data_IF_226155825269
#
_entry.id   IF_226155825269
#
_cell.length_a   1.000
_cell.length_b   1.000
_cell.length_c   1.000
_cell.angle_alpha   90.00
_cell.angle_beta   90.00
_cell.angle_gamma   90.00
#
_symmetry.space_group_name_H-M   'P 1'
#
loop_
_entity.id
_entity.type
_entity.pdbx_description
1 polymer ?
#
# COMPACT_ATOMS: atom_id res chain seq x y z
N UNK A 1 15.32 5.58 13.24
CA UNK A 1 14.51 5.84 12.09
C UNK A 1 15.37 7.38 11.48
N UNK A 2 14.69 7.40 9.50
CA UNK A 2 15.02 8.86 9.21
C UNK A 2 14.48 9.66 9.00
N UNK A 3 15.13 10.78 8.90
CA UNK A 3 14.45 12.22 8.45
C UNK A 3 14.56 12.40 6.89
N UNK A 4 13.40 12.68 6.58
CA UNK A 4 13.41 13.49 4.96
C UNK A 4 13.85 14.37 4.89
N UNK A 5 14.38 14.80 4.10
CA UNK A 5 15.79 16.04 3.57
C UNK A 5 15.03 16.57 2.29
N UNK A 6 14.27 18.00 2.30
CA UNK A 6 14.29 18.57 0.68
C UNK A 6 15.70 19.37 0.82
N UNK A 7 15.78 19.86 -0.35
CA UNK A 7 16.74 20.26 -1.46
C UNK A 7 16.26 20.73 -2.57
N UNK A 8 16.23 21.82 -2.37
CA UNK A 8 15.73 22.66 -3.78
C UNK A 8 16.84 23.29 -4.12
N UNK A 9 17.19 23.04 -5.87
CA UNK A 9 17.74 23.37 -6.94
C UNK A 9 16.67 23.82 -8.01
N UNK A 10 17.08 25.20 -8.26
CA UNK A 10 16.00 25.73 -8.88
C UNK A 10 14.90 25.24 -8.66
N UNK A 11 14.32 24.57 -10.45
CA UNK A 11 12.81 24.06 -10.37
C UNK A 11 12.84 22.40 -9.81
N UNK A 12 14.22 22.24 -9.11
CA UNK A 12 14.43 20.51 -9.12
C UNK A 12 14.08 20.43 -7.35
N UNK A 13 13.17 19.27 -6.88
CA UNK A 13 13.18 18.86 -5.77
C UNK A 13 14.08 17.40 -5.35
N UNK A 14 15.15 17.84 -4.69
CA UNK A 14 15.91 16.31 -4.31
C UNK A 14 15.28 16.18 -2.77
N UNK A 15 14.79 14.57 -2.59
CA UNK A 15 14.41 14.13 -1.73
C UNK A 15 15.66 13.57 -1.43
N UNK A 16 16.11 13.64 -0.30
CA UNK A 16 16.97 12.55 1.02
C UNK A 16 16.25 12.26 2.00
N UNK A 17 16.77 10.97 2.14
CA UNK A 17 16.18 9.95 3.56
C UNK A 17 17.86 10.24 4.52
N UNK A 18 18.11 11.11 5.55
CA UNK A 18 19.08 11.22 6.45
C UNK A 18 18.67 10.19 8.00
N UNK A 19 19.96 9.51 8.05
CA UNK A 19 20.02 9.23 9.58
C UNK A 19 20.42 10.13 10.15
N UNK A 20 19.71 10.45 12.00
CA UNK A 20 19.83 10.98 12.46
C UNK A 20 21.40 11.42 13.26
N UNK A 21 22.42 9.84 13.00
CA UNK A 21 23.53 10.06 13.75
C UNK A 21 24.86 9.38 12.57
N UNK A 22 24.46 9.42 11.26
CA UNK A 22 25.27 8.92 9.98
C UNK A 22 25.10 10.00 8.91
N UNK A 23 24.07 10.80 8.72
CA UNK A 23 24.02 11.79 7.38
C UNK A 23 22.77 10.67 6.37
N UNK A 24 23.42 11.40 4.96
CA UNK A 24 22.70 10.66 3.93
C UNK A 24 22.28 9.10 3.81
N UNK A 25 21.39 8.64 3.74
CA UNK A 25 21.26 7.10 3.28
C UNK A 25 21.64 7.06 2.31
N UNK A 26 22.31 6.39 1.55
CA UNK A 26 22.80 6.00 -0.31
C UNK A 26 22.56 4.63 -0.09
N UNK A 27 22.54 4.36 -1.31
CA UNK A 27 22.37 2.73 -1.98
C UNK A 27 21.31 1.92 -1.15
N UNK A 28 20.30 2.31 -0.98
CA UNK A 28 18.92 1.54 -0.59
C UNK A 28 18.42 0.84 -1.98
N UNK A 29 17.77 -0.48 -1.10
CA UNK A 29 17.03 -1.05 -2.04
C UNK A 29 15.99 -1.15 -2.71
N UNK A 30 15.50 -1.14 -3.78
CA UNK A 30 14.08 -0.90 -4.39
C UNK A 30 13.09 -0.90 -3.49
N UNK A 31 13.25 -1.92 -2.23
CA UNK A 31 11.73 -1.52 -1.49
C UNK A 31 12.13 -0.21 -0.51
N UNK A 32 13.14 -0.07 -0.01
CA UNK A 32 13.58 1.22 0.43
C UNK A 32 13.23 2.72 -0.08
N UNK A 33 12.95 2.64 -1.63
CA UNK A 33 12.81 3.35 -2.54
C UNK A 33 11.80 3.83 -2.93
N UNK A 34 10.62 2.58 -3.14
CA UNK A 34 9.52 2.81 -2.79
C UNK A 34 8.69 3.14 -1.65
N UNK A 35 9.34 2.92 -0.67
CA UNK A 35 9.01 3.56 0.81
C UNK A 35 9.18 4.45 0.93
N UNK A 36 9.93 5.20 0.13
CA UNK A 36 10.43 6.70 -0.06
C UNK A 36 9.57 7.70 -0.72
N UNK A 37 9.40 7.15 -1.84
CA UNK A 37 7.68 7.26 -2.55
C UNK A 37 6.82 7.59 -2.02
N UNK A 38 6.58 6.48 -1.33
CA UNK A 38 5.05 6.46 -0.42
C UNK A 38 4.79 7.31 0.79
N UNK A 39 6.10 7.82 1.54
CA UNK A 39 5.97 8.58 2.04
C UNK A 39 6.37 10.17 1.92
N UNK A 40 6.23 10.37 0.78
CA UNK A 40 6.89 11.45 -0.02
C UNK A 40 5.01 12.16 -0.76
N UNK A 41 4.67 11.16 -1.35
CA UNK A 41 3.08 10.78 -1.18
C UNK A 41 2.54 11.15 -0.39
N UNK A 42 2.35 10.74 0.82
CA UNK A 42 1.28 10.85 2.22
C UNK A 42 1.49 12.07 2.59
N UNK A 43 3.05 12.51 2.43
CA UNK A 43 3.39 13.76 2.91
C UNK A 43 2.74 15.13 2.59
N UNK A 44 2.87 14.92 1.08
CA UNK A 44 2.24 16.12 0.04
C UNK A 44 0.75 16.23 0.39
N UNK A 45 0.18 14.91 0.55
CA UNK A 45 -1.36 15.21 0.68
C UNK A 45 -1.85 15.52 2.39
N UNK A 46 -1.01 15.25 3.27
CA UNK A 46 -1.18 15.38 4.68
C UNK A 46 -1.03 16.76 4.56
N UNK A 47 0.21 17.30 4.12
CA UNK A 47 0.34 18.75 4.06
C UNK A 47 -0.95 19.65 3.61
N UNK A 48 -2.07 18.98 3.00
CA UNK A 48 -3.34 19.87 2.42
C UNK A 48 -4.47 19.76 3.55
N UNK A 49 -4.52 18.90 4.50
CA UNK A 49 -5.62 18.67 4.75
C UNK A 49 -5.84 19.97 5.58
N UNK A 50 -5.48 21.39 6.07
CA UNK A 50 -5.62 22.39 6.60
C UNK A 50 -5.97 23.41 5.56
N UNK A 51 -6.33 23.07 4.27
CA UNK A 51 -7.16 24.06 3.23
C UNK A 51 -8.28 23.52 3.61
N UNK A 52 -9.13 24.75 2.99
CA UNK A 52 -10.60 24.63 3.08
C UNK A 52 -11.31 24.07 1.79
N UNK A 53 -10.64 24.05 0.98
CA UNK A 53 -10.71 23.32 -0.04
C UNK A 53 -10.05 21.73 -0.23
N UNK A 54 -10.55 21.00 0.60
CA UNK A 54 -10.01 19.53 0.85
C UNK A 54 -10.71 18.84 -0.58
N UNK A 55 -9.95 18.70 -1.52
CA UNK A 55 -9.46 17.67 -2.40
C UNK A 55 -9.65 16.70 -1.59
N UNK A 56 -10.27 15.58 -1.63
CA UNK A 56 -10.28 14.35 -1.80
C UNK A 56 -9.80 13.56 -2.33
N UNK A 57 -8.27 13.29 -2.17
CA UNK A 57 -7.77 12.34 -3.13
C UNK A 57 -7.54 11.03 -2.77
N UNK A 58 -8.70 10.10 -3.55
CA UNK A 58 -8.64 8.77 -3.70
C UNK A 58 -7.07 8.02 -3.87
N UNK A 59 -6.27 7.38 -2.99
CA UNK A 59 -4.84 6.29 -3.02
C UNK A 59 -5.83 5.45 -3.70
N UNK A 60 -5.15 4.87 -5.10
CA UNK A 60 -5.22 3.73 -5.84
C UNK A 60 -3.71 3.34 -6.18
N UNK A 61 -3.41 2.22 -5.76
CA UNK A 61 -2.32 1.56 -5.86
C UNK A 61 -2.16 0.09 -6.51
N UNK A 62 -1.47 -0.62 -7.11
CA UNK A 62 -1.26 -1.53 -7.66
C UNK A 62 0.15 -2.51 -6.76
N UNK A 63 -0.18 -3.38 -6.42
CA UNK A 63 1.26 -3.86 -6.17
C UNK A 63 2.36 -3.35 -4.97
N UNK A 64 1.41 -2.00 -4.54
CA UNK A 64 2.30 -1.16 -3.42
C UNK A 64 3.48 -1.73 -2.41
N UNK A 65 3.09 -2.91 -1.96
CA UNK A 65 3.91 -3.80 -0.84
C UNK A 65 4.58 -4.80 -1.42
N UNK A 66 4.90 -5.00 -2.41
CA UNK A 66 5.80 -5.91 -3.38
C UNK A 66 7.15 -6.38 -2.56
N UNK A 67 7.50 -5.71 -1.88
CA UNK A 67 8.93 -5.54 -1.61
C UNK A 67 9.07 -5.54 -0.32
N UNK A 68 7.98 -5.09 0.43
CA UNK A 68 7.89 -4.66 1.99
C UNK A 68 7.73 -6.02 3.16
N UNK A 69 8.12 -6.08 3.74
CA UNK A 69 7.81 -6.71 4.97
C UNK A 69 6.70 -6.72 5.88
N UNK A 70 5.99 -7.60 6.69
CA UNK A 70 4.55 -7.34 7.18
C UNK A 70 4.58 -6.07 8.46
N UNK A 71 5.59 -5.87 9.28
CA UNK A 71 5.43 -5.09 9.27
C UNK A 71 5.16 -3.60 9.00
N UNK A 72 5.64 -3.23 7.79
CA UNK A 72 5.12 -1.83 7.34
C UNK A 72 3.95 -2.32 6.54
N UNK A 73 3.29 -3.21 6.15
CA UNK A 73 2.54 -2.94 5.69
C UNK A 73 1.53 -2.76 6.54
N UNK A 74 1.67 -3.45 8.37
CA UNK A 74 0.91 -3.21 8.98
C UNK A 74 0.87 -1.71 9.31
N UNK A 75 1.39 -0.95 9.51
CA UNK A 75 2.10 0.57 9.95
C UNK A 75 1.42 1.33 8.72
N UNK A 76 1.38 0.77 7.58
CA UNK A 76 0.69 1.97 6.47
C UNK A 76 -1.10 1.66 6.64
N UNK A 77 -1.80 0.30 6.67
CA UNK A 77 -2.73 0.35 6.81
C UNK A 77 -3.22 1.10 8.21
N UNK A 78 -2.57 1.68 9.21
CA UNK A 78 -2.86 1.71 10.41
C UNK A 78 -2.99 3.22 10.34
N UNK A 79 -1.67 3.68 9.46
CA UNK A 79 -2.00 5.61 8.81
C UNK A 79 -2.51 5.82 7.17
N UNK A 80 -3.02 4.94 6.98
CA UNK A 80 -3.87 5.21 5.51
C UNK A 80 -4.62 5.89 5.79
N UNK A 81 -5.34 5.50 6.70
CA UNK A 81 -7.18 6.00 6.88
C UNK A 81 -7.06 7.41 7.40
N UNK A 82 -5.76 8.00 7.88
CA UNK A 82 -5.52 9.18 7.95
C UNK A 82 -5.28 10.36 7.81
N UNK A 83 -4.80 9.65 6.56
CA UNK A 83 -4.51 10.24 5.34
C UNK A 83 -4.95 10.40 3.94
N UNK A 84 -5.73 9.63 3.59
CA UNK A 84 -6.73 9.47 2.78
C UNK A 84 -7.92 9.15 2.69
N UNK A 85 -9.12 9.87 2.06
CA UNK A 85 -10.48 9.81 2.66
C UNK A 85 -10.99 8.24 2.03
N UNK A 86 -10.27 8.00 0.95
CA UNK A 86 -10.53 6.52 0.17
C UNK A 86 -8.88 5.82 0.11
N UNK A 87 -8.58 4.19 0.22
CA UNK A 87 -8.01 3.73 -0.56
C UNK A 87 -8.37 2.65 -1.24
N UNK A 88 -8.13 2.32 -2.45
CA UNK A 88 -8.27 1.22 -2.76
C UNK A 88 -6.54 0.20 -3.13
N UNK A 89 -6.42 -0.62 -3.08
CA UNK A 89 -4.87 -1.41 -2.84
C UNK A 89 -5.47 -2.40 -3.43
N UNK A 90 -4.84 -3.29 -4.21
CA UNK A 90 -4.70 -4.31 -4.63
C UNK A 90 -3.38 -5.31 -4.30
N UNK A 91 -3.37 -6.19 -3.51
CA UNK A 91 -2.14 -6.69 -2.63
C UNK A 91 -2.33 -8.22 -3.12
N UNK A 92 -1.53 -8.94 -3.98
CA UNK A 92 -1.24 -9.96 -4.05
C UNK A 92 -0.73 -11.27 -3.10
N UNK A 93 -0.11 -10.29 -2.08
CA UNK A 93 0.79 -10.76 -0.66
C UNK A 93 -0.62 -11.66 0.20
N UNK A 94 -1.33 -10.83 0.22
CA UNK A 94 -2.77 -11.48 1.05
C UNK A 94 -3.53 -13.04 0.38
N UNK A 95 -3.34 -13.35 -0.79
CA UNK A 95 -3.99 -14.19 -1.91
C UNK A 95 -2.93 -15.25 -1.50
N UNK A 96 -3.81 -16.88 -1.21
CA UNK A 96 -3.42 -18.22 -1.55
C UNK A 96 -4.48 -19.01 -2.15
N UNK A 97 -4.00 -18.90 -3.28
CA UNK A 97 -4.99 -20.15 -3.71
C UNK A 97 -4.83 -21.49 -3.53
N UNK A 98 -4.24 -21.90 -2.67
CA UNK A 98 -3.88 -23.09 -1.65
C UNK A 98 -4.83 -23.43 -0.69
N UNK A 99 -5.09 -22.34 -0.34
CA UNK A 99 -6.19 -22.25 1.23
C UNK A 99 -7.68 -22.05 1.14
N UNK A 100 -8.00 -22.70 1.99
CA UNK A 100 -9.67 -22.83 1.75
C UNK A 100 -10.43 -21.71 1.56
N UNK A 101 -9.79 -20.82 2.57
CA UNK A 101 -10.38 -19.43 2.30
C UNK A 101 -9.12 -18.01 1.77
N UNK A 102 -8.75 -18.92 0.81
CA UNK A 102 -8.05 -18.10 -0.15
C UNK A 102 -6.75 -17.04 0.26
N UNK A 103 -6.69 -17.14 1.72
CA UNK A 103 -6.02 -16.45 2.22
C UNK A 103 -4.65 -16.56 2.91
N UNK A 104 -3.25 -16.17 3.06
CA UNK A 104 -2.12 -16.64 3.73
C UNK A 104 -2.49 -16.56 4.72
N UNK A 105 -1.79 -16.63 5.80
CA UNK A 105 -1.51 -16.45 7.12
C UNK A 105 -1.42 -15.47 7.16
N UNK A 106 -0.85 -14.76 6.46
CA UNK A 106 -0.70 -12.84 6.51
C UNK A 106 -2.15 -12.10 6.55
N UNK A 107 -2.45 -12.91 5.11
CA UNK A 107 -4.10 -11.81 5.01
C UNK A 107 -4.99 -12.52 5.96
N UNK A 108 -5.17 -13.51 6.76
CA UNK A 108 -5.86 -13.96 7.98
C UNK A 108 -5.57 -12.89 9.09
N UNK A 109 -4.42 -12.41 9.29
CA UNK A 109 -4.03 -11.63 10.29
C UNK A 109 -4.68 -10.17 9.87
N UNK A 110 -4.42 -9.81 8.64
CA UNK A 110 -5.15 -8.31 8.93
C UNK A 110 -6.49 -8.41 8.71
N UNK A 111 -7.00 -9.49 7.93
CA UNK A 111 -8.55 -9.35 8.01
C UNK A 111 -8.70 -9.52 9.72
N UNK A 112 -8.37 -10.54 10.30
CA UNK A 112 -8.84 -10.36 11.95
C UNK A 112 -8.61 -8.91 12.42
N UNK A 113 -7.32 -8.34 12.19
CA UNK A 113 -7.01 -6.69 12.52
C UNK A 113 -8.48 -5.82 12.45
N UNK A 114 -8.68 -6.13 10.86
CA UNK A 114 -10.05 -5.34 10.80
C UNK A 114 -11.41 -5.92 11.18
N UNK A 115 -11.63 -6.98 11.80
CA UNK A 115 -12.90 -7.38 12.31
C UNK A 115 -12.98 -7.16 13.53
N UNK A 116 -11.61 -6.91 14.27
CA UNK A 116 -11.10 -5.77 15.54
C UNK A 116 -11.66 -4.81 15.52
N UNK A 117 -11.75 -4.06 14.46
CA UNK A 117 -11.56 -2.50 14.41
C UNK A 117 -10.28 -1.89 14.48
N UNK A 118 -9.15 -2.50 14.39
CA UNK A 118 -7.68 -2.21 14.70
C UNK A 118 -7.31 -1.57 13.08
N UNK A 119 -8.28 -2.08 12.20
CA UNK A 119 -7.90 -1.55 10.45
C UNK A 119 -9.33 -1.51 9.95
N UNK A 120 -9.23 0.40 9.64
CA UNK A 120 -10.44 0.53 9.02
C UNK A 120 -10.55 -0.13 7.39
N UNK A 121 -11.69 -0.90 6.84
CA UNK A 121 -11.45 -0.92 5.24
C UNK A 121 -12.59 -2.43 5.14
N UNK A 122 -12.98 -2.52 3.94
CA UNK A 122 -13.63 -3.47 3.09
C UNK A 122 -12.40 -4.39 2.40
N UNK A 123 -12.54 -5.79 2.73
CA UNK A 123 -11.45 -6.66 2.23
C UNK A 123 -12.50 -7.59 1.40
N UNK A 124 -11.70 -7.51 -0.17
CA UNK A 124 -11.86 -8.39 -1.28
C UNK A 124 -11.08 -9.39 -1.52
N UNK A 125 -11.35 -10.19 -2.10
CA UNK A 125 -10.69 -11.46 -3.09
C UNK A 125 -10.95 -11.50 -4.37
N UNK A 126 -10.22 -10.81 -5.09
CA UNK A 126 -11.20 -11.15 -6.58
C UNK A 126 -10.00 -12.72 -7.49
N UNK A 127 -10.49 -13.80 -7.85
CA UNK A 127 -10.08 -14.70 -8.54
C UNK A 127 -10.41 -14.39 -9.81
N UNK A 128 -9.63 -14.70 -10.63
CA UNK A 128 -9.61 -14.82 -12.20
C UNK A 128 -9.12 -16.05 -12.68
N UNK A 129 -10.00 -16.70 -13.27
CA UNK A 129 -9.34 -18.33 -13.54
C UNK A 129 -10.11 -18.35 -15.28
N UNK A 130 -8.81 -18.17 -15.79
CA UNK A 130 -8.90 -18.50 -17.10
C UNK A 130 -9.12 -20.13 -17.72
N UNK A 131 -10.10 -20.59 -18.64
CA UNK A 131 -10.09 -21.91 -19.00
C UNK A 131 -9.97 -21.97 -20.07
N UNK A 132 -9.31 -22.72 -20.72
CA UNK A 132 -9.78 -23.74 -22.01
C UNK A 132 -10.79 -24.44 -22.05
N UNK A 133 -11.58 -23.97 -23.07
CA UNK A 133 -12.68 -24.91 -23.57
C UNK A 133 -12.86 -25.23 -25.19
N UNK A 134 -13.68 -26.10 -25.73
CA UNK A 134 -13.78 -26.08 -27.38
C UNK A 134 -14.40 -24.93 -27.86
N UNK A 135 -14.44 -23.78 -27.00
CA UNK A 135 -15.01 -22.76 -28.03
C UNK A 135 -13.97 -21.62 -28.11
N UNK A 136 -12.65 -21.80 -27.13
CA UNK A 136 -11.77 -21.12 -26.86
C UNK A 136 -11.15 -20.86 -25.33
N UNK A 137 -11.04 -19.53 -25.26
CA UNK A 137 -10.34 -19.00 -23.86
C UNK A 137 -11.57 -18.40 -22.61
N UNK A 138 -12.18 -18.91 -21.59
CA UNK A 138 -13.25 -18.79 -21.28
C UNK A 138 -13.04 -18.07 -19.79
N UNK A 139 -12.55 -16.43 -19.48
CA UNK A 139 -12.59 -16.32 -18.01
C UNK A 139 -13.85 -16.14 -17.45
N UNK A 140 -13.52 -16.47 -15.75
CA UNK A 140 -14.47 -16.69 -15.09
C UNK A 140 -13.93 -15.57 -13.66
N UNK A 141 -14.64 -14.78 -13.71
CA UNK A 141 -14.31 -13.97 -12.59
C UNK A 141 -15.61 -14.36 -11.07
N UNK A 142 -14.54 -14.13 -9.83
CA UNK A 142 -15.19 -14.60 -8.52
C UNK A 142 -14.64 -13.48 -7.75
N UNK A 143 -15.41 -12.96 -6.74
CA UNK A 143 -15.63 -11.85 -5.90
C UNK A 143 -15.95 -12.57 -4.57
N UNK A 144 -14.84 -12.59 -3.25
CA UNK A 144 -15.49 -12.72 -2.27
C UNK A 144 -15.07 -12.13 -1.40
N UNK A 145 -16.54 -11.66 -0.61
CA UNK A 145 -16.50 -10.18 0.82
C UNK A 145 -16.03 -11.12 1.76
N UNK A 146 -15.39 -10.40 2.54
CA UNK A 146 -14.61 -10.87 3.94
C UNK A 146 -15.15 -10.10 4.78
#
# INVERSE_FOLDING_TARGET
GGILDFQRDHDIVNVTIRDVNNGEITGLGTGFQRMKQLAIVMAVISSKIGDEKMFDYPFISDAPFSEFGENFINNFFAVAPEVFSQSIIMIKELYDPNADDLLTPFGRRILDKMNKGQIRGTFYVNVIEEKADTTGLVTTHKCYKY
#
